data_IF_690917180412
#
_entry.id   IF_690917180412
#
_cell.length_a   1.000
_cell.length_b   1.000
_cell.length_c   1.000
_cell.angle_alpha   90.00
_cell.angle_beta   90.00
_cell.angle_gamma   90.00
#
_symmetry.space_group_name_H-M   'P 1'
#
loop_
_entity.id
_entity.type
_entity.pdbx_description
1 polymer ?
#
# COMPACT_ATOMS: atom_id res chain seq x y z
N UNK A 1 10.52 7.13 16.88
CA UNK A 1 9.49 7.15 17.69
C UNK A 1 8.68 8.02 16.96
N UNK A 2 7.32 7.76 16.63
CA UNK A 2 6.02 8.67 16.41
C UNK A 2 6.03 9.77 16.92
N UNK A 3 6.39 11.15 16.03
CA UNK A 3 5.70 12.43 16.36
C UNK A 3 4.84 12.77 16.87
N UNK A 4 4.75 13.63 17.55
CA UNK A 4 3.36 13.71 18.25
C UNK A 4 2.27 14.12 17.60
N UNK A 5 2.29 14.79 16.68
CA UNK A 5 1.03 15.65 15.62
C UNK A 5 1.11 13.92 14.96
N UNK A 6 1.29 13.19 14.75
CA UNK A 6 1.08 11.57 14.29
C UNK A 6 0.68 10.61 15.16
N UNK A 7 0.80 10.72 16.03
CA UNK A 7 0.33 9.65 17.44
C UNK A 7 -0.25 9.25 17.31
N UNK A 8 -1.84 10.23 17.40
CA UNK A 8 -3.16 9.80 17.73
C UNK A 8 -3.68 9.12 15.97
N UNK A 9 -3.49 9.75 14.71
CA UNK A 9 -3.70 8.80 13.56
C UNK A 9 -2.85 7.80 13.04
N UNK A 10 -1.27 7.60 13.76
CA UNK A 10 -0.92 6.48 13.55
C UNK A 10 -1.40 5.21 14.68
N UNK A 11 -1.95 5.64 15.57
CA UNK A 11 -2.85 4.97 16.82
C UNK A 11 -4.19 4.18 16.27
N UNK A 12 -4.46 5.04 15.48
CA UNK A 12 -6.17 4.87 15.22
C UNK A 12 -5.79 3.48 13.90
N UNK A 13 -4.77 4.05 12.87
CA UNK A 13 -4.40 3.04 11.54
C UNK A 13 -4.06 1.78 12.43
N UNK A 14 -3.14 1.44 13.43
CA UNK A 14 -2.88 0.65 13.72
C UNK A 14 -4.19 -0.47 14.49
N UNK A 15 -5.02 0.34 15.42
CA UNK A 15 -6.17 -0.03 16.11
C UNK A 15 -7.26 -0.59 14.90
N UNK A 16 -7.27 0.06 13.70
CA UNK A 16 -8.19 -0.28 12.82
C UNK A 16 -7.31 -1.84 11.55
N UNK A 17 -6.63 -2.50 12.31
CA UNK A 17 -5.53 -3.24 11.39
C UNK A 17 -5.09 -2.75 10.16
N UNK A 18 -4.73 -1.39 9.69
CA UNK A 18 -4.27 -1.02 8.58
C UNK A 18 -2.87 -1.03 8.78
N UNK A 19 -1.75 -0.63 9.82
CA UNK A 19 -0.73 -0.94 10.03
C UNK A 19 -0.25 -1.89 10.98
N UNK A 20 0.37 -3.24 10.89
CA UNK A 20 0.64 -3.73 11.58
C UNK A 20 2.33 -3.96 12.24
N UNK A 21 2.93 -2.85 11.76
CA UNK A 21 4.01 -3.25 12.03
C UNK A 21 5.13 -3.86 11.40
N UNK A 22 6.45 -4.03 12.15
CA UNK A 22 7.41 -5.24 11.71
C UNK A 22 7.09 -6.12 12.55
N UNK A 23 8.36 -7.05 12.39
CA UNK A 23 7.97 -8.71 12.82
C UNK A 23 9.21 -7.94 14.58
N UNK A 24 9.62 -6.94 14.49
CA UNK A 24 10.68 -6.61 15.68
C UNK A 24 9.75 -5.45 16.55
N UNK A 25 8.49 -5.58 15.98
CA UNK A 25 7.22 -4.90 16.90
C UNK A 25 7.70 -3.28 17.13
N UNK A 26 8.03 -3.11 15.42
CA UNK A 26 8.25 -1.47 15.84
C UNK A 26 7.79 -0.92 14.38
N UNK A 27 6.95 0.40 13.96
CA UNK A 27 6.73 0.99 13.32
C UNK A 27 7.44 1.86 12.44
N UNK A 28 8.64 1.94 12.32
CA UNK A 28 9.74 3.08 11.64
C UNK A 28 9.03 3.82 11.12
N UNK A 29 8.48 5.31 11.73
CA UNK A 29 8.08 6.27 11.01
C UNK A 29 8.66 6.99 10.53
N UNK A 30 9.97 7.05 10.95
CA UNK A 30 10.77 8.30 9.80
C UNK A 30 11.24 7.24 8.57
N UNK A 31 10.74 5.55 8.33
CA UNK A 31 11.08 5.10 7.37
C UNK A 31 10.53 5.46 6.26
N UNK A 32 11.30 5.57 5.04
CA UNK A 32 10.50 5.75 3.97
C UNK A 32 9.71 4.63 3.22
N UNK A 33 8.42 4.83 2.95
CA UNK A 33 7.74 3.85 2.80
C UNK A 33 8.14 3.13 1.02
N UNK A 34 7.74 1.88 0.96
CA UNK A 34 7.69 1.25 -0.41
C UNK A 34 6.78 1.84 -0.94
N UNK A 35 6.63 1.39 -2.62
CA UNK A 35 5.38 1.25 -3.43
C UNK A 35 4.17 0.29 -3.04
N UNK A 36 5.22 -1.04 -2.22
CA UNK A 36 4.37 -1.83 -2.53
C UNK A 36 3.88 -1.69 -0.36
N UNK A 37 4.19 -1.29 0.47
CA UNK A 37 3.93 -1.01 1.34
C UNK A 37 2.89 -0.21 1.26
N UNK A 38 3.03 0.86 0.73
CA UNK A 38 1.56 1.99 0.42
C UNK A 38 0.58 1.69 -0.02
N UNK A 39 0.67 0.48 -0.87
CA UNK A 39 -0.26 0.04 -1.40
C UNK A 39 -0.96 -1.35 -0.78
N UNK A 40 -0.20 -1.77 0.46
CA UNK A 40 -1.12 -2.73 1.14
C UNK A 40 -1.92 -1.97 1.78
N UNK A 41 -1.16 -0.99 2.33
CA UNK A 41 -2.35 -0.39 3.17
C UNK A 41 -3.46 0.32 2.45
N UNK A 42 -3.12 0.93 1.35
CA UNK A 42 -4.54 1.64 0.72
C UNK A 42 -5.25 0.21 0.36
N UNK A 43 -5.24 -1.30 -0.37
CA UNK A 43 -6.15 -2.29 -0.07
C UNK A 43 -6.98 -2.40 1.43
N UNK A 44 -6.14 -2.21 2.14
CA UNK A 44 -6.90 -2.43 3.83
C UNK A 44 -7.65 -1.80 4.05
N UNK A 45 -7.43 -0.19 3.61
CA UNK A 45 -8.13 0.53 4.26
C UNK A 45 -9.46 0.70 2.81
N UNK A 46 -9.04 -0.20 1.75
CA UNK A 46 -10.47 -0.22 0.98
C UNK A 46 -11.16 -1.37 1.15
N UNK A 47 -10.86 -1.95 1.78
CA UNK A 47 -11.84 -3.13 2.33
C UNK A 47 -12.07 -4.04 1.11
N UNK A 48 -11.62 -3.96 -0.43
CA UNK A 48 -11.72 -4.85 -1.22
C UNK A 48 -11.47 -6.33 -0.95
N UNK A 49 -12.27 -7.15 -1.52
CA UNK A 49 -11.45 -8.36 -1.51
C UNK A 49 -10.09 -9.07 -1.90
N UNK A 50 -9.28 -9.39 -1.53
CA UNK A 50 -7.90 -10.16 -1.92
C UNK A 50 -8.07 -11.28 -1.75
N UNK A 51 -8.10 -11.90 -3.19
CA UNK A 51 -7.59 -13.50 -3.47
C UNK A 51 -6.47 -14.09 -3.02
N UNK A 52 -5.77 -14.59 -2.04
CA UNK A 52 -4.66 -15.00 -1.43
C UNK A 52 -3.82 -15.47 -2.92
N UNK A 53 -4.48 -16.23 -3.99
CA UNK A 53 -4.09 -16.51 -5.26
C UNK A 53 -3.92 -15.59 -6.64
N UNK A 54 -4.16 -14.62 -6.35
CA UNK A 54 -4.22 -13.43 -7.49
C UNK A 54 -2.79 -12.91 -7.53
N UNK A 55 -2.29 -12.89 -8.84
CA UNK A 55 -1.48 -12.74 -9.53
C UNK A 55 -1.13 -11.42 -10.32
N UNK A 56 -0.34 -10.58 -9.70
CA UNK A 56 -0.16 -9.39 -10.43
C UNK A 56 0.21 -9.26 -11.86
N UNK A 57 0.01 -8.48 -13.19
CA UNK A 57 -0.08 -8.44 -14.55
C UNK A 57 0.66 -7.75 -15.02
N UNK A 58 1.61 -6.99 -13.70
CA UNK A 58 3.09 -6.00 -14.31
C UNK A 58 4.45 -6.77 -14.66
N UNK A 59 4.99 -6.06 -15.53
CA UNK A 59 6.16 -6.86 -16.24
C UNK A 59 7.16 -6.76 -15.23
N UNK A 60 7.46 -6.28 -14.03
CA UNK A 60 8.23 -6.67 -12.82
C UNK A 60 7.65 -7.26 -11.73
N UNK A 61 6.45 -8.41 -12.32
CA UNK A 61 5.37 -9.27 -10.92
C UNK A 61 6.45 -10.02 -10.72
N UNK A 62 7.31 -10.51 -11.07
CA UNK A 62 8.59 -11.28 -10.19
C UNK A 62 9.35 -11.06 -9.05
N UNK A 63 9.29 -9.26 -9.12
CA UNK A 63 10.28 -8.41 -8.13
C UNK A 63 9.54 -8.36 -6.73
N UNK A 64 7.40 -8.72 -7.08
CA UNK A 64 7.22 -8.64 -5.87
C UNK A 64 6.83 -9.78 -4.82
N UNK A 65 7.27 -9.52 -3.72
CA UNK A 65 7.51 -10.43 -2.92
C UNK A 65 6.00 -10.98 -2.39
N UNK A 66 5.86 -12.58 -2.19
CA UNK A 66 4.36 -13.10 -2.46
C UNK A 66 3.77 -12.77 -1.56
N UNK A 67 3.57 -12.37 0.03
CA UNK A 67 3.05 -11.66 0.68
C UNK A 67 2.58 -10.39 -0.19
N UNK A 68 2.69 -9.64 -0.70
CA UNK A 68 2.61 -8.38 -1.54
C UNK A 68 1.50 -8.83 -3.15
N UNK A 69 1.76 -9.46 -3.44
CA UNK A 69 1.18 -10.00 -4.68
C UNK A 69 -0.17 -10.08 -4.95
N UNK A 70 -0.98 -10.65 -4.04
CA UNK A 70 -2.45 -10.39 -4.08
C UNK A 70 -2.80 -8.93 -3.61
N UNK A 71 -1.98 -8.11 -2.96
CA UNK A 71 -2.50 -7.05 -2.93
C UNK A 71 -2.24 -6.13 -3.31
N UNK A 72 -1.24 -5.80 -4.71
CA UNK A 72 -1.04 -5.70 -5.94
C UNK A 72 -2.08 -6.17 -6.90
N UNK A 73 -2.11 -7.32 -7.03
CA UNK A 73 -3.28 -7.76 -7.89
C UNK A 73 -4.78 -7.02 -7.93
N UNK A 74 -5.38 -6.95 -6.27
CA UNK A 74 -6.14 -6.51 -6.05
C UNK A 74 -6.70 -5.35 -6.27
N UNK A 75 -5.59 -3.97 -5.89
CA UNK A 75 -5.54 -2.67 -6.23
C UNK A 75 -5.23 -2.60 -7.59
N UNK A 76 -4.59 -3.30 -8.52
CA UNK A 76 -4.76 -2.99 -9.88
C UNK A 76 -6.29 -3.04 -10.40
N UNK A 77 -6.88 -4.56 -10.37
CA UNK A 77 -7.92 -4.76 -10.32
C UNK A 77 -8.84 -3.98 -10.47
N UNK A 78 -8.89 -3.30 -9.26
CA UNK A 78 -9.84 -2.40 -8.95
C UNK A 78 -9.55 -0.91 -9.03
N UNK A 79 -8.54 -0.70 -10.22
CA UNK A 79 -8.24 0.85 -10.37
C UNK A 79 -7.67 1.58 -9.56
N UNK A 80 -7.39 1.12 -8.17
CA UNK A 80 -6.47 1.89 -6.97
C UNK A 80 -4.96 2.43 -7.40
N UNK A 81 -4.54 1.45 -8.31
CA UNK A 81 -2.86 1.30 -8.54
C UNK A 81 -3.07 1.56 -10.44
N UNK A 82 -1.78 1.82 -10.32
CA UNK A 82 -1.65 1.93 -12.35
C UNK A 82 -0.07 1.56 -12.01
N UNK A 83 0.71 1.08 -13.19
CA UNK A 83 2.04 0.81 -13.35
C UNK A 83 2.30 2.13 -13.82
N UNK A 84 3.78 2.22 -13.94
CA UNK A 84 4.83 3.46 -14.72
C UNK A 84 4.87 3.09 -15.70
N UNK A 85 5.62 3.31 -16.35
CA UNK A 85 6.55 3.13 -17.89
C UNK A 85 6.94 1.65 -18.11
N UNK A 86 6.76 1.38 -19.08
CA UNK A 86 6.83 -0.20 -19.48
C UNK A 86 5.81 -1.17 -18.39
N UNK A 87 4.98 -1.31 -18.19
CA UNK A 87 3.95 -1.46 -17.36
C UNK A 87 4.45 -2.41 -15.86
N UNK A 88 5.44 -1.63 -15.08
CA UNK A 88 5.94 -1.38 -14.31
C UNK A 88 5.75 -1.00 -12.95
N UNK A 89 5.78 -2.03 -11.95
CA UNK A 89 4.98 -1.85 -10.52
C UNK A 89 6.04 -1.10 -9.42
N UNK A 90 7.44 -1.47 -9.73
CA UNK A 90 8.60 -0.69 -8.81
C UNK A 90 8.32 -0.98 -7.52
N UNK A 91 7.75 -2.38 -7.14
CA UNK A 91 7.51 -2.82 -5.89
C UNK A 91 8.45 -1.91 -4.52
N UNK A 92 10.01 -2.14 -4.69
CA UNK A 92 10.38 -1.51 -3.86
C UNK A 92 10.86 -0.35 -3.80
N UNK A 93 10.14 0.90 -4.81
CA UNK A 93 11.22 2.23 -5.03
C UNK A 93 10.18 2.51 -3.87
N UNK A 94 10.85 3.75 -3.81
CA UNK A 94 9.96 4.66 -2.58
C UNK A 94 8.96 5.81 -2.98
N UNK A 95 8.25 5.21 -2.49
CA UNK A 95 6.74 6.06 -2.45
C UNK A 95 7.02 7.45 -2.39
N UNK A 96 6.83 8.35 -3.53
CA UNK A 96 7.08 9.99 -4.05
C UNK A 96 5.92 10.34 -2.81
N UNK A 97 5.68 11.19 -2.72
CA UNK A 97 4.61 12.15 -2.20
C UNK A 97 3.60 12.15 -3.06
N UNK A 98 3.85 12.42 -4.13
CA UNK A 98 2.73 12.57 -5.46
C UNK A 98 2.34 11.29 -5.82
N UNK A 99 2.89 10.26 -5.92
CA UNK A 99 2.14 8.93 -5.80
C UNK A 99 1.46 8.75 -4.78
N UNK A 100 1.43 8.58 -3.40
CA UNK A 100 1.12 8.66 -1.95
C UNK A 100 -0.08 9.80 -2.07
N UNK A 101 -0.17 10.45 -2.79
CA UNK A 101 -1.49 11.67 -2.53
C UNK A 101 -2.18 11.09 -3.48
N UNK A 102 -1.46 10.24 -4.98
CA UNK A 102 -2.12 9.97 -5.84
C UNK A 102 -3.30 8.39 -5.62
N UNK A 103 -2.23 7.80 -4.95
CA UNK A 103 -3.60 6.45 -4.26
C UNK A 103 -4.58 6.88 -3.14
N UNK A 104 -4.27 7.94 -2.20
CA UNK A 104 -4.77 8.44 -1.43
C UNK A 104 -6.35 9.00 -1.78
N UNK A 105 -6.02 9.98 -2.89
CA UNK A 105 -6.63 10.24 -3.92
C UNK A 105 -7.96 8.88 -4.81
N UNK A 106 -6.89 8.07 -5.30
CA UNK A 106 -7.60 7.39 -5.57
C UNK A 106 -8.89 5.89 -4.92
N UNK A 107 -8.46 6.09 -3.67
CA UNK A 107 -8.91 5.21 -2.37
C UNK A 107 -10.15 5.81 -2.45
N UNK A 108 -9.93 7.57 -1.85
CA UNK A 108 -11.17 8.24 -1.67
C UNK A 108 -12.11 8.60 -2.57
N UNK A 109 -11.67 8.57 -4.12
CA UNK A 109 -12.92 8.16 -5.00
C UNK A 109 -13.37 6.94 -4.81
N UNK A 110 -12.63 5.84 -5.03
CA UNK A 110 -13.60 4.67 -4.65
C UNK A 110 -14.16 4.13 -3.79
N UNK A 111 -14.07 4.80 -2.39
CA UNK A 111 -15.10 5.12 -1.43
C UNK A 111 -15.96 5.97 -1.26
N UNK A 112 -15.95 7.04 -2.56
CA UNK A 112 -17.30 7.79 -2.81
C UNK A 112 -16.94 8.79 -1.74
N UNK A 113 -15.87 9.41 -1.47
CA UNK A 113 -15.71 10.24 -0.24
C UNK A 113 -14.98 11.25 -0.91
#
# INVERSE_FOLDING_TARGET
MVPDWAQAYVSQAVSAGLIDGFSDNTLRPNQSLSRLELVTLIVRASKIAVDPKAEPSFSDADKIPSWGAPYVAAAAKAGLIQGRDNNEFEPMATATRAESATMILSLLKHLKL
#
